data_IF_746761682280
#
_entry.id   IF_746761682280
#
_cell.length_a   1.000
_cell.length_b   1.000
_cell.length_c   1.000
_cell.angle_alpha   90.00
_cell.angle_beta   90.00
_cell.angle_gamma   90.00
#
_symmetry.space_group_name_H-M   'P 1'
#
loop_
_entity.id
_entity.type
_entity.pdbx_description
1 polymer ?
#
# COMPACT_ATOMS: atom_id res chain seq x y z
N UNK A 1 12.79 2.66 -19.02
CA UNK A 1 13.29 2.91 -17.97
C UNK A 1 13.02 4.74 -17.42
N UNK A 2 13.17 5.56 -18.34
CA UNK A 2 12.24 6.85 -18.38
C UNK A 2 11.31 7.10 -17.18
N UNK A 3 10.33 6.53 -18.23
CA UNK A 3 8.70 7.06 -17.76
C UNK A 3 8.54 6.40 -16.48
N UNK A 4 9.13 5.27 -15.67
CA UNK A 4 9.11 4.55 -14.15
C UNK A 4 9.54 5.76 -13.43
N UNK A 5 11.08 6.15 -13.93
CA UNK A 5 11.53 7.57 -13.00
C UNK A 5 10.85 8.64 -12.74
N UNK A 6 10.06 9.12 -14.11
CA UNK A 6 9.16 10.49 -13.95
C UNK A 6 7.92 9.45 -13.01
N UNK A 7 7.29 8.60 -13.28
CA UNK A 7 6.08 8.53 -12.39
C UNK A 7 6.53 8.77 -10.87
N UNK A 8 7.73 7.61 -10.48
CA UNK A 8 8.04 7.60 -8.96
C UNK A 8 8.60 9.23 -8.78
N UNK A 9 9.09 10.38 -9.35
CA UNK A 9 9.57 11.45 -8.66
C UNK A 9 7.98 12.30 -8.67
N UNK A 10 7.40 12.40 -9.41
CA UNK A 10 5.81 12.58 -9.03
C UNK A 10 5.32 12.43 -8.21
N UNK A 11 5.50 10.85 -7.79
CA UNK A 11 4.51 10.30 -6.38
C UNK A 11 5.12 10.76 -5.48
N UNK A 12 6.74 11.39 -5.38
CA UNK A 12 7.72 11.95 -4.14
C UNK A 12 6.88 13.29 -4.04
N UNK A 13 6.66 13.99 -5.05
CA UNK A 13 6.69 15.38 -5.10
C UNK A 13 4.60 15.81 -5.18
N UNK A 14 4.15 14.94 -5.21
CA UNK A 14 2.43 14.98 -4.51
C UNK A 14 2.56 14.73 -2.94
N UNK A 15 2.23 15.70 -1.92
CA UNK A 15 1.86 16.06 -0.72
C UNK A 15 0.37 15.64 -0.81
N UNK A 16 0.30 14.70 0.52
CA UNK A 16 -1.33 13.82 0.23
C UNK A 16 -1.98 14.26 1.64
N UNK A 17 -3.04 14.55 1.67
CA UNK A 17 -3.47 14.93 2.58
C UNK A 17 -4.29 13.85 3.92
N UNK A 18 -4.45 13.70 4.68
CA UNK A 18 -4.87 12.90 6.35
C UNK A 18 -6.04 12.34 5.44
N UNK A 19 -7.28 13.21 4.89
CA UNK A 19 -8.73 12.25 4.40
C UNK A 19 -7.99 11.48 3.07
N UNK A 20 -7.08 12.00 2.34
CA UNK A 20 -6.90 11.29 0.89
C UNK A 20 -6.17 10.27 1.49
N UNK A 21 -5.23 10.14 2.41
CA UNK A 21 -4.06 8.64 2.65
C UNK A 21 -5.57 7.71 3.21
N UNK A 22 -6.39 8.45 4.01
CA UNK A 22 -7.39 6.93 4.63
C UNK A 22 -8.16 6.68 3.29
N UNK A 23 -8.43 7.43 2.71
CA UNK A 23 -9.55 7.27 1.02
C UNK A 23 -9.12 6.25 0.33
N UNK A 24 -7.48 6.71 0.24
CA UNK A 24 -6.33 5.68 -0.43
C UNK A 24 -6.04 4.43 -0.15
N UNK A 25 -6.41 4.17 1.35
CA UNK A 25 -6.33 2.65 1.99
C UNK A 25 -7.17 1.97 1.95
N UNK A 26 -8.39 2.63 1.75
CA UNK A 26 -9.70 2.08 2.21
C UNK A 26 -10.06 1.28 0.34
N UNK A 27 -9.35 2.45 -0.80
CA UNK A 27 -9.74 2.01 -1.96
C UNK A 27 -8.66 0.72 -2.19
N UNK A 28 -7.73 0.79 -1.55
CA UNK A 28 -6.50 -0.50 -1.85
C UNK A 28 -6.99 -1.78 -1.39
N UNK A 29 -7.36 -1.82 0.22
CA UNK A 29 -7.13 -3.31 1.35
C UNK A 29 -8.67 -3.78 0.74
N UNK A 30 -9.77 -2.95 0.76
CA UNK A 30 -11.21 -3.85 0.62
C UNK A 30 -11.59 -3.92 -0.66
N UNK A 31 -11.01 -3.15 -1.84
CA UNK A 31 -11.57 -3.62 -3.62
C UNK A 31 -10.87 -5.04 -3.74
N UNK A 32 -10.20 -5.56 -2.69
CA UNK A 32 -9.33 -6.82 -3.05
C UNK A 32 -10.14 -7.96 -2.91
N UNK A 33 -12.06 -7.95 -2.44
CA UNK A 33 -12.18 -9.87 -2.22
C UNK A 33 -13.00 -9.44 -3.17
N UNK A 34 -12.90 -11.05 -3.90
CA UNK A 34 -14.08 -11.33 -4.00
C UNK A 34 -15.30 -11.54 -3.46
N UNK A 35 -16.30 -11.64 -4.10
CA UNK A 35 -18.09 -11.83 -3.34
C UNK A 35 -17.92 -13.03 -2.79
N UNK A 36 -17.48 -13.71 -1.08
CA UNK A 36 -17.45 -14.79 -0.71
C UNK A 36 -17.20 -15.03 0.65
N UNK A 37 -15.85 -14.30 1.16
CA UNK A 37 -15.29 -14.48 2.76
C UNK A 37 -16.01 -13.64 3.50
N UNK A 38 -16.47 -14.48 4.22
CA UNK A 38 -17.68 -13.49 5.68
C UNK A 38 -16.74 -13.27 7.10
N UNK A 39 -15.40 -12.91 6.96
CA UNK A 39 -14.91 -13.17 8.29
C UNK A 39 -14.32 -11.14 8.04
N UNK A 40 -14.20 -11.07 7.01
CA UNK A 40 -12.86 -9.74 6.49
C UNK A 40 -13.08 -8.60 7.06
N UNK A 41 -14.53 -7.91 8.08
CA UNK A 41 -14.32 -6.64 8.34
C UNK A 41 -13.21 -6.40 9.39
N UNK A 42 -12.89 -7.01 9.96
CA UNK A 42 -11.72 -7.30 11.08
C UNK A 42 -10.85 -7.27 10.86
N UNK A 43 -10.19 -7.72 9.95
CA UNK A 43 -9.00 -8.54 9.23
C UNK A 43 -8.65 -6.99 8.15
N UNK A 44 -9.31 -6.65 7.94
CA UNK A 44 -9.18 -4.90 7.04
C UNK A 44 -8.99 -3.89 7.72
N UNK A 45 -9.79 -4.32 9.45
CA UNK A 45 -9.45 -2.84 10.31
C UNK A 45 -7.91 -3.28 10.67
N UNK A 46 -7.92 -4.08 10.98
CA UNK A 46 -5.94 -4.81 11.55
C UNK A 46 -5.37 -4.06 10.36
N UNK A 47 -5.50 -4.41 8.80
CA UNK A 47 -4.57 -3.93 7.89
C UNK A 47 -4.58 -2.54 7.87
N UNK A 48 -6.11 -1.52 7.88
CA UNK A 48 -5.74 -0.44 8.09
C UNK A 48 -5.16 0.41 8.85
N UNK A 49 -5.18 0.27 10.07
CA UNK A 49 -4.70 0.48 11.32
C UNK A 49 -3.17 -0.05 10.98
N UNK A 50 -2.82 -1.09 10.57
CA UNK A 50 -0.81 -1.40 10.11
C UNK A 50 -0.72 -0.04 9.25
N UNK A 51 -1.44 -0.30 7.99
CA UNK A 51 -0.45 0.47 7.18
C UNK A 51 -0.61 2.32 7.27
N UNK A 52 -1.60 2.55 8.01
CA UNK A 52 -1.60 3.79 8.11
C UNK A 52 -0.40 3.88 9.27
N UNK A 53 0.00 3.76 10.24
CA UNK A 53 0.94 3.33 11.35
C UNK A 53 2.39 3.68 10.49
N UNK A 54 2.57 2.14 9.37
CA UNK A 54 3.92 2.25 8.95
C UNK A 54 3.50 4.00 7.92
N UNK A 55 2.96 4.56 7.41
CA UNK A 55 2.77 6.15 6.65
C UNK A 55 3.20 6.78 7.47
N UNK A 56 2.75 6.61 9.25
CA UNK A 56 3.06 7.70 10.44
C UNK A 56 4.56 8.20 10.36
N UNK A 57 5.32 6.82 10.05
CA UNK A 57 6.56 7.08 10.71
C UNK A 57 7.41 6.25 10.75
N UNK A 58 6.29 4.61 11.21
CA UNK A 58 6.60 3.15 11.81
C UNK A 58 7.40 2.42 10.64
N UNK A 59 6.88 2.98 9.77
CA UNK A 59 7.66 2.22 8.00
C UNK A 59 9.20 2.79 8.17
N UNK A 60 9.89 1.61 7.54
CA UNK A 60 10.78 1.74 6.97
C UNK A 60 11.09 2.93 5.89
N UNK A 61 12.05 3.85 6.48
CA UNK A 61 12.15 4.95 5.45
C UNK A 61 11.13 6.20 5.63
N UNK A 62 10.25 5.21 6.23
CA UNK A 62 8.64 6.98 5.94
C UNK A 62 9.10 8.08 6.36
N UNK A 63 9.92 8.26 7.37
CA UNK A 63 10.36 9.46 7.81
C UNK A 63 11.73 10.46 6.60
N UNK A 64 11.90 9.64 5.50
CA UNK A 64 12.49 10.60 4.44
C UNK A 64 11.89 11.47 3.47
N UNK A 65 12.42 12.70 3.38
CA UNK A 65 11.73 13.48 2.50
C UNK A 65 11.37 13.04 1.41
N UNK A 66 11.37 12.31 0.46
CA UNK A 66 10.68 11.64 -0.77
C UNK A 66 9.41 10.73 -0.05
N UNK A 67 9.16 9.74 0.96
CA UNK A 67 8.18 9.69 1.41
C UNK A 67 7.49 10.22 1.91
N UNK A 68 8.00 11.02 3.39
CA UNK A 68 7.22 11.11 4.64
C UNK A 68 5.58 12.53 3.96
N UNK A 69 4.22 12.11 4.17
CA UNK A 69 3.62 12.91 3.47
C UNK A 69 2.77 13.40 1.98
N UNK A 70 3.90 12.01 1.53
CA UNK A 70 3.57 11.58 -0.32
C UNK A 70 2.93 10.70 -0.41
N UNK A 71 2.71 10.49 -1.70
CA UNK A 71 1.74 9.48 -2.71
C UNK A 71 2.81 8.33 -2.62
N UNK A 72 4.21 8.81 -2.85
CA UNK A 72 5.14 7.69 -2.54
C UNK A 72 5.55 6.76 -1.15
N UNK A 73 5.69 7.76 -0.20
CA UNK A 73 5.10 7.34 1.15
C UNK A 73 3.62 6.17 0.98
N UNK A 74 2.71 6.45 0.86
CA UNK A 74 1.26 5.91 0.83
C UNK A 74 1.95 4.60 0.24
N UNK A 75 2.37 4.31 -1.11
CA UNK A 75 2.88 3.05 -1.84
C UNK A 75 3.70 2.63 -1.21
N UNK A 76 4.46 2.73 -0.48
CA UNK A 76 5.46 2.26 0.34
C UNK A 76 5.13 1.64 1.52
N UNK A 77 4.48 2.26 1.98
CA UNK A 77 3.46 1.61 3.50
C UNK A 77 3.07 0.48 3.29
N UNK A 78 2.30 0.22 1.47
CA UNK A 78 1.39 -0.64 1.10
C UNK A 78 2.39 -1.93 0.77
N UNK A 79 3.26 -1.76 0.53
CA UNK A 79 4.50 -2.47 -0.36
C UNK A 79 5.11 -3.45 0.98
N UNK A 80 5.18 -2.49 1.98
CA UNK A 80 5.72 -3.00 3.09
C UNK A 80 4.90 -3.96 4.09
N UNK A 81 3.73 -3.31 4.16
CA UNK A 81 2.95 -4.20 4.63
C UNK A 81 2.66 -5.70 4.13
N UNK A 82 2.62 -5.40 2.46
CA UNK A 82 2.18 -6.94 1.69
C UNK A 82 3.19 -7.95 2.09
N UNK A 83 4.39 -7.13 1.59
CA UNK A 83 5.84 -8.22 1.81
C UNK A 83 6.17 -8.40 2.73
N UNK A 84 6.07 -8.28 4.15
CA UNK A 84 6.23 -8.36 5.44
C UNK A 84 5.82 -8.56 6.33
N UNK A 85 4.35 -7.98 6.30
CA UNK A 85 3.50 -7.59 7.35
C UNK A 85 2.40 -8.32 7.73
N UNK A 86 1.71 -8.58 6.29
CA UNK A 86 0.64 -9.74 5.47
C UNK A 86 1.05 -11.21 6.33
N UNK A 87 -0.08 -11.56 7.73
CA UNK A 87 0.48 -13.10 8.27
C UNK A 87 -0.23 -13.75 6.43
N UNK A 88 0.38 -15.11 7.02
CA UNK A 88 0.28 -16.13 6.29
C UNK A 88 0.96 -17.44 6.65
N UNK A 89 0.37 -18.58 6.58
CA UNK A 89 0.38 -20.08 7.52
C UNK A 89 2.40 -20.30 7.32
N UNK A 90 2.47 -20.08 6.11
CA UNK A 90 3.90 -20.24 5.86
C UNK A 90 4.57 -19.18 5.56
N UNK A 91 6.15 -19.12 5.25
CA UNK A 91 6.71 -18.11 4.52
C UNK A 91 6.75 -18.72 2.92
N UNK A 92 7.00 -19.49 2.30
CA UNK A 92 6.99 -19.75 0.78
C UNK A 92 5.50 -19.57 0.16
N UNK A 93 4.55 -19.57 1.13
CA UNK A 93 3.18 -18.55 0.97
C UNK A 93 3.21 -17.57 0.56
N UNK A 94 3.70 -16.53 1.52
CA UNK A 94 3.88 -15.64 1.94
C UNK A 94 4.53 -14.95 0.83
N UNK A 95 5.59 -15.38 0.37
CA UNK A 95 6.52 -15.04 -0.63
C UNK A 95 5.77 -15.35 -1.89
N UNK A 96 5.26 -16.16 -1.84
CA UNK A 96 4.41 -16.15 -3.91
C UNK A 96 3.37 -15.61 -3.81
N UNK A 97 2.82 -15.27 -2.80
CA UNK A 97 1.40 -14.74 -2.65
C UNK A 97 1.76 -13.04 -2.88
N UNK A 98 3.54 -12.49 -2.36
CA UNK A 98 3.47 -11.28 -2.61
C UNK A 98 4.38 -10.73 -4.00
N UNK A 99 4.70 -12.19 -4.83
CA UNK A 99 5.01 -11.92 -5.92
C UNK A 99 4.54 -12.46 -6.74
N UNK A 100 3.21 -13.43 -7.22
CA UNK A 100 2.57 -13.91 -8.16
C UNK A 100 1.24 -14.06 -7.87
N UNK A 101 0.85 -13.80 -6.50
CA UNK A 101 -0.63 -13.87 -5.92
C UNK A 101 -1.49 -12.47 -5.75
N UNK A 102 -2.54 -12.27 -4.70
CA UNK A 102 -3.28 -11.08 -4.20
C UNK A 102 -2.07 -10.03 -3.64
N UNK A 103 -1.10 -10.71 -3.40
CA UNK A 103 -0.02 -9.67 -2.57
C UNK A 103 0.18 -8.90 -3.79
N UNK A 104 1.05 -9.28 -4.95
CA UNK A 104 1.13 -8.96 -5.98
C UNK A 104 -0.14 -7.91 -6.88
N UNK A 105 -1.31 -8.04 -6.97
CA UNK A 105 -2.97 -7.59 -6.72
C UNK A 105 -3.00 -6.42 -6.75
N UNK A 106 -2.72 -6.11 -4.89
CA UNK A 106 -2.44 -5.12 -4.07
C UNK A 106 -1.34 -4.19 -4.03
N UNK A 107 -0.50 -4.57 -4.81
CA UNK A 107 0.69 -3.28 -4.81
C UNK A 107 0.35 -2.93 -6.36
N UNK A 108 0.01 -3.59 -7.29
CA UNK A 108 -0.21 -2.83 -8.66
C UNK A 108 -1.11 -2.10 -8.37
N UNK A 109 -2.44 -2.57 -7.54
CA UNK A 109 -3.85 -1.45 -7.21
C UNK A 109 -3.40 0.06 -6.95
N UNK A 110 -2.35 -0.34 -5.93
CA UNK A 110 -1.74 0.47 -4.69
C UNK A 110 -0.74 1.72 -5.60
N UNK A 111 -0.32 0.91 -6.74
CA UNK A 111 -0.11 1.70 -7.60
C UNK A 111 -0.66 2.99 -8.63
N UNK A 112 -1.50 1.67 -9.23
CA UNK A 112 -2.36 2.82 -9.94
C UNK A 112 -3.32 3.44 -9.54
N UNK A 113 -3.84 3.66 -7.96
CA UNK A 113 -4.25 4.65 -6.96
C UNK A 113 -3.44 5.82 -6.92
N UNK A 114 -1.98 5.65 -6.47
CA UNK A 114 -1.17 6.17 -6.38
C UNK A 114 -0.73 7.18 -7.46
N UNK A 115 -0.91 6.97 -8.35
CA UNK A 115 -0.59 7.59 -10.06
C UNK A 115 -1.89 8.28 -10.27
N UNK A 116 -3.37 7.79 -9.75
CA UNK A 116 -4.42 8.64 -10.13
C UNK A 116 -4.13 10.03 -9.37
N UNK A 117 -4.17 9.78 -8.37
CA UNK A 117 -3.84 10.67 -7.03
C UNK A 117 -2.79 12.03 -7.44
N UNK A 118 -1.80 11.81 -8.53
CA UNK A 118 -0.79 12.53 -9.06
C UNK A 118 -0.74 13.25 -10.29
N UNK A 119 -1.85 12.69 -11.17
CA UNK A 119 -2.30 13.02 -12.41
C UNK A 119 -2.76 14.23 -11.91
#
# INVERSE_FOLDING_TARGET
>A
WDSFMYRMKTLAERKVKSHEAMNYFLKVICQSEQPGEGITGLNNERALKKVQALYEGHGRGAELQAAKGTAWGLLSAITEYVDHEKQARSQDNRLDSAWFGQGAAIKQRALDHALQMAA
#
